data_IF_645931474384
#
_entry.id   IF_645931474384
#
_cell.length_a   1.000
_cell.length_b   1.000
_cell.length_c   1.000
_cell.angle_alpha   90.00
_cell.angle_beta   90.00
_cell.angle_gamma   90.00
#
_symmetry.space_group_name_H-M   'P 1'
#
loop_
_entity.id
_entity.type
_entity.pdbx_description
1 polymer ?
#
# COMPACT_ATOMS: atom_id res chain seq x y z
N UNK A 1 -42.79 27.37 -15.08
CA UNK A 1 -42.43 28.66 -15.24
C UNK A 1 -41.04 28.93 -15.71
N UNK A 2 -40.30 29.11 -16.95
CA UNK A 2 -38.80 29.21 -17.16
C UNK A 2 -38.20 29.81 -15.79
N UNK A 3 -38.74 30.81 -14.98
CA UNK A 3 -38.32 31.50 -14.57
C UNK A 3 -38.21 31.28 -12.90
N UNK A 4 -38.89 30.23 -12.40
CA UNK A 4 -39.46 29.74 -11.36
C UNK A 4 -38.26 28.19 -11.60
N UNK A 5 -37.81 27.85 -12.47
CA UNK A 5 -36.99 26.53 -12.68
C UNK A 5 -35.57 27.47 -12.51
N UNK A 6 -35.60 28.56 -12.94
CA UNK A 6 -34.17 29.53 -12.90
C UNK A 6 -33.88 29.46 -11.96
N UNK A 7 -34.69 30.43 -10.63
CA UNK A 7 -34.53 30.44 -9.27
C UNK A 7 -34.29 29.12 -8.91
N UNK A 8 -35.15 27.75 -8.84
CA UNK A 8 -34.95 26.33 -8.47
C UNK A 8 -33.48 26.28 -8.63
N UNK A 9 -33.17 26.59 -9.49
CA UNK A 9 -31.06 25.79 -10.08
C UNK A 9 -30.44 26.56 -9.24
N UNK A 10 -30.77 28.04 -9.04
CA UNK A 10 -29.87 29.06 -8.21
C UNK A 10 -29.80 28.57 -6.32
N UNK A 11 -31.29 28.50 -6.04
CA UNK A 11 -31.30 28.19 -4.62
C UNK A 11 -30.35 26.50 -4.38
N UNK A 12 -30.65 25.71 -5.53
CA UNK A 12 -29.75 24.50 -5.09
C UNK A 12 -28.33 24.27 -5.66
N UNK A 13 -27.71 25.66 -6.38
CA UNK A 13 -26.67 25.67 -6.13
C UNK A 13 -25.75 26.61 -5.08
N UNK A 14 -26.49 27.38 -4.61
CA UNK A 14 -26.14 27.84 -3.46
C UNK A 14 -26.47 27.15 -2.06
N UNK A 15 -27.29 26.03 -2.01
CA UNK A 15 -26.89 24.61 -0.76
C UNK A 15 -25.83 23.95 -1.21
N UNK A 16 -25.62 23.43 -2.68
CA UNK A 16 -24.72 23.03 -2.99
C UNK A 16 -23.31 23.55 -1.99
N UNK A 17 -23.15 24.67 -2.74
CA UNK A 17 -21.90 25.91 -2.08
C UNK A 17 -21.64 25.62 -0.61
N UNK A 18 -22.78 25.88 -0.14
CA UNK A 18 -22.99 26.16 1.53
C UNK A 18 -22.60 24.65 1.86
N UNK A 19 -22.97 23.22 1.42
CA UNK A 19 -22.41 22.08 2.54
C UNK A 19 -21.07 21.77 1.65
N UNK A 20 -20.10 22.07 0.87
CA UNK A 20 -19.26 22.30 0.42
C UNK A 20 -18.18 23.61 1.23
N UNK A 21 -18.88 24.10 2.14
CA UNK A 21 -17.68 24.69 2.98
C UNK A 21 -17.32 23.99 3.83
N UNK A 22 -17.83 22.70 4.36
CA UNK A 22 -17.32 21.93 5.55
C UNK A 22 -17.19 20.52 4.47
N UNK A 23 -15.61 20.62 4.96
CA UNK A 23 -15.05 19.45 4.53
C UNK A 23 -14.87 18.12 5.52
N UNK A 24 -15.29 16.98 5.37
CA UNK A 24 -15.42 16.20 6.68
C UNK A 24 -14.60 14.72 5.89
N UNK A 25 -13.92 13.96 6.70
CA UNK A 25 -13.15 13.22 6.31
C UNK A 25 -14.29 11.68 5.99
N UNK A 26 -14.25 11.16 4.97
CA UNK A 26 -14.65 10.14 4.19
C UNK A 26 -14.71 8.93 4.97
N UNK A 27 -13.74 8.52 5.18
CA UNK A 27 -13.02 6.95 6.21
C UNK A 27 -12.20 7.57 7.89
N UNK A 28 -12.44 6.48 8.35
CA UNK A 28 -11.58 7.13 9.99
C UNK A 28 -10.17 7.23 9.88
N UNK A 29 -9.48 7.85 10.13
CA UNK A 29 -8.17 7.66 9.59
C UNK A 29 -7.14 8.88 10.84
N UNK A 30 -6.15 9.11 10.76
CA UNK A 30 -5.38 10.13 11.08
C UNK A 30 -4.51 11.14 10.48
N UNK A 31 -4.91 11.82 10.46
CA UNK A 31 -4.49 13.39 9.70
C UNK A 31 -3.04 13.96 9.59
N UNK A 32 -2.28 13.91 8.61
CA UNK A 32 -0.99 14.40 8.75
C UNK A 32 -1.00 15.68 7.89
N UNK A 33 -0.28 16.54 8.53
CA UNK A 33 -0.20 17.98 8.36
C UNK A 33 -1.46 18.44 8.23
N UNK A 34 -2.26 18.99 8.67
CA UNK A 34 -3.19 19.56 9.25
C UNK A 34 -2.90 21.62 8.47
N UNK A 35 -3.63 22.00 7.65
CA UNK A 35 -3.52 23.55 7.60
C UNK A 35 -3.99 24.09 8.58
N UNK A 36 -3.05 25.32 8.97
CA UNK A 36 -3.40 26.47 10.20
C UNK A 36 -4.50 26.79 9.86
N UNK A 37 -5.85 27.08 10.73
CA UNK A 37 -6.46 28.25 10.30
C UNK A 37 -6.04 29.66 10.10
N UNK A 38 -6.83 30.08 8.90
CA UNK A 38 -6.58 31.36 8.22
C UNK A 38 -5.49 31.03 7.02
N UNK A 39 -4.50 30.23 6.79
CA UNK A 39 -4.19 29.24 5.81
C UNK A 39 -4.78 29.32 4.43
N UNK A 40 -4.44 30.22 3.38
CA UNK A 40 -5.50 30.13 2.26
C UNK A 40 -5.06 29.19 1.53
N UNK A 41 -6.09 28.21 0.37
CA UNK A 41 -5.55 27.29 -0.03
C UNK A 41 -6.19 27.21 -1.42
N UNK A 42 -5.28 27.54 -2.74
CA UNK A 42 -5.97 27.69 -3.90
C UNK A 42 -6.83 25.78 -4.51
N UNK A 43 -7.41 26.64 -5.41
CA UNK A 43 -8.66 25.41 -5.36
C UNK A 43 -7.48 24.36 -6.37
N UNK A 44 -8.03 23.11 -6.07
CA UNK A 44 -6.99 21.80 -6.61
C UNK A 44 -5.68 21.76 -5.60
N UNK A 45 -5.42 22.70 -4.74
CA UNK A 45 -4.22 21.84 -3.42
C UNK A 45 -4.43 21.11 -2.72
N UNK A 46 -3.68 20.06 -2.57
CA UNK A 46 -3.83 19.52 -1.35
C UNK A 46 -4.05 20.07 -0.24
N UNK A 47 -5.02 19.85 0.35
CA UNK A 47 -4.91 20.16 1.84
C UNK A 47 -4.34 19.47 3.04
N UNK A 48 -4.84 18.16 3.21
CA UNK A 48 -4.57 16.97 3.93
C UNK A 48 -3.99 16.00 3.60
N UNK A 49 -2.98 14.97 3.84
CA UNK A 49 -3.41 13.60 3.77
C UNK A 49 -3.87 12.98 4.56
N UNK A 50 -4.93 12.35 4.93
CA UNK A 50 -5.54 11.00 5.88
C UNK A 50 -5.26 9.49 5.40
N UNK A 51 -4.27 9.25 6.56
CA UNK A 51 -3.88 7.64 6.69
C UNK A 51 -5.04 6.86 7.38
N UNK A 52 -5.70 6.19 6.04
CA UNK A 52 -6.71 5.26 6.73
C UNK A 52 -6.57 4.84 7.63
N UNK A 53 -7.09 4.12 9.19
CA UNK A 53 -7.30 3.15 9.78
C UNK A 53 -7.51 1.99 9.33
N UNK A 54 -7.29 1.31 8.14
CA UNK A 54 -7.51 -0.19 8.07
C UNK A 54 -6.52 -1.33 7.62
N UNK A 55 -6.75 -2.22 6.98
CA UNK A 55 -5.60 -3.76 7.40
C UNK A 55 -4.95 -2.85 6.23
N UNK A 56 -3.47 -3.02 7.43
CA UNK A 56 -2.22 -2.83 7.00
C UNK A 56 -1.68 -3.91 6.03
N UNK A 57 -1.06 -3.46 5.08
CA UNK A 57 -0.38 -4.66 4.10
C UNK A 57 1.13 -4.14 3.56
N UNK A 58 1.84 -4.89 3.75
CA UNK A 58 3.07 -5.13 3.25
C UNK A 58 3.33 -5.33 1.54
N UNK A 59 4.48 -4.52 1.06
CA UNK A 59 4.71 -4.75 -0.31
C UNK A 59 6.17 -5.39 -0.42
N UNK A 60 6.50 -6.68 -0.58
CA UNK A 60 7.72 -7.48 -0.54
C UNK A 60 8.45 -7.47 -1.93
N UNK A 61 9.33 -6.93 -1.78
CA UNK A 61 10.62 -7.11 -3.08
C UNK A 61 11.28 -8.51 -2.93
N UNK A 62 10.49 -9.58 -3.84
CA UNK A 62 11.09 -10.87 -3.69
C UNK A 62 11.84 -11.20 -4.92
N UNK A 63 12.95 -11.98 -5.26
CA UNK A 63 14.31 -12.46 -6.61
C UNK A 63 13.08 -12.96 -6.83
N UNK A 64 13.12 -13.36 -8.39
CA UNK A 64 11.79 -14.38 -9.29
C UNK A 64 12.34 -15.39 -8.64
N UNK A 65 13.45 -15.83 -8.53
CA UNK A 65 13.97 -17.12 -8.21
C UNK A 65 13.48 -17.98 -6.34
N UNK A 66 13.15 -16.72 -6.12
CA UNK A 66 12.58 -17.37 -4.82
C UNK A 66 10.74 -17.48 -4.78
N UNK A 67 10.21 -17.10 -5.87
CA UNK A 67 8.95 -17.33 -5.90
C UNK A 67 8.24 -18.23 -6.72
N UNK A 68 9.28 -19.35 -7.04
CA UNK A 68 8.72 -20.89 -7.41
C UNK A 68 7.41 -21.60 -6.84
N UNK A 69 7.57 -21.66 -5.52
CA UNK A 69 6.68 -22.58 -4.66
C UNK A 69 5.80 -21.00 -3.68
N UNK A 70 5.68 -19.72 -4.45
CA UNK A 70 4.87 -18.92 -3.54
C UNK A 70 3.48 -18.70 -4.28
N UNK A 71 2.29 -18.69 -3.46
CA UNK A 71 1.13 -19.05 -3.52
C UNK A 71 0.09 -17.99 -3.05
N UNK A 72 -0.82 -17.30 -3.28
CA UNK A 72 -1.50 -16.70 -2.72
C UNK A 72 -2.21 -17.37 -1.37
N UNK A 73 -2.57 -16.77 -0.61
CA UNK A 73 -2.94 -17.76 0.56
C UNK A 73 -2.10 -18.30 1.83
N UNK A 74 -0.53 -18.27 0.98
CA UNK A 74 0.27 -18.74 2.38
C UNK A 74 0.26 -18.15 2.77
N UNK A 75 1.03 -18.45 4.58
CA UNK A 75 0.93 -18.00 5.62
C UNK A 75 2.53 -17.46 5.54
N UNK A 76 2.68 -16.22 6.50
CA UNK A 76 3.67 -15.08 6.40
C UNK A 76 4.03 -14.87 8.09
N UNK A 77 5.47 -14.94 8.10
CA UNK A 77 6.06 -14.48 9.51
C UNK A 77 6.71 -12.53 9.33
N UNK A 78 5.75 -11.64 10.19
CA UNK A 78 6.40 -10.56 9.48
C UNK A 78 7.68 -10.16 10.60
N UNK A 79 8.38 -9.59 10.59
CA UNK A 79 9.04 -9.09 11.70
C UNK A 79 9.84 -7.37 10.75
N UNK A 80 8.63 -6.41 12.11
CA UNK A 80 9.19 -4.99 11.94
C UNK A 80 10.13 -4.63 12.63
N UNK A 81 10.95 -3.48 12.12
CA UNK A 81 12.51 -3.27 12.63
C UNK A 81 12.37 -2.46 13.63
N UNK A 82 11.32 -1.38 14.07
CA UNK A 82 10.66 -0.82 14.83
C UNK A 82 10.64 -1.64 16.18
N UNK A 83 10.39 -2.63 16.20
CA UNK A 83 9.50 -3.67 17.16
C UNK A 83 10.04 -5.21 16.99
N UNK A 84 12.02 -5.46 17.58
CA UNK A 84 12.09 -6.36 17.30
C UNK A 84 11.51 -7.87 17.75
N UNK A 85 11.10 -7.91 19.38
CA UNK A 85 10.62 -8.68 20.05
C UNK A 85 9.23 -9.20 19.42
N UNK A 86 8.59 -8.47 18.33
CA UNK A 86 7.06 -8.50 17.94
C UNK A 86 7.08 -9.50 16.75
N UNK A 87 6.36 -10.19 16.41
CA UNK A 87 6.06 -11.45 15.30
C UNK A 87 4.39 -10.88 14.67
N UNK A 88 4.21 -10.70 13.39
CA UNK A 88 3.04 -10.20 13.04
C UNK A 88 2.72 -11.75 12.31
N UNK A 89 1.50 -12.18 12.21
CA UNK A 89 0.99 -13.12 11.34
C UNK A 89 0.27 -12.70 10.45
N UNK A 90 0.35 -12.71 9.25
CA UNK A 90 0.30 -12.37 7.76
C UNK A 90 -0.35 -13.50 6.75
N UNK A 91 -0.80 -13.01 5.76
CA UNK A 91 -1.04 -14.13 4.13
C UNK A 91 -0.27 -13.39 3.08
N UNK A 92 -0.06 -14.24 2.19
CA UNK A 92 0.10 -13.71 0.79
C UNK A 92 -1.17 -13.26 0.29
N UNK A 93 -1.69 -12.11 -0.31
CA UNK A 93 -2.77 -11.49 -0.82
C UNK A 93 -2.70 -11.88 -2.30
N UNK A 94 -1.35 -11.40 -3.02
CA UNK A 94 -1.10 -11.31 -4.63
C UNK A 94 -0.04 -11.44 -4.75
N UNK A 95 0.42 -11.64 -5.92
CA UNK A 95 1.54 -11.45 -6.79
C UNK A 95 1.81 -10.53 -8.07
N UNK A 96 2.55 -9.55 -7.67
CA UNK A 96 2.75 -8.39 -9.19
C UNK A 96 2.48 -9.43 -10.43
N UNK A 97 1.66 -8.75 -11.21
CA UNK A 97 1.72 -9.63 -12.81
C UNK A 97 3.33 -9.07 -13.25
N UNK A 98 3.37 -8.15 -13.09
CA UNK A 98 5.27 -7.63 -13.61
C UNK A 98 6.14 -7.32 -12.50
N UNK A 99 7.21 -7.30 -12.87
CA UNK A 99 8.67 -6.75 -12.19
C UNK A 99 8.48 -5.55 -12.11
N UNK A 100 9.53 -5.15 -10.90
CA UNK A 100 9.28 -3.64 -10.58
C UNK A 100 9.90 -2.80 -11.67
N UNK A 101 10.73 -3.59 -12.09
CA UNK A 101 11.63 -3.06 -13.59
C UNK A 101 10.64 -2.48 -14.65
N UNK A 102 9.60 -2.77 -14.84
CA UNK A 102 8.65 -2.50 -15.71
C UNK A 102 7.74 -1.48 -15.59
N UNK A 103 7.52 -0.91 -13.83
CA UNK A 103 7.31 0.38 -13.80
C UNK A 103 8.24 1.48 -13.32
N UNK A 104 9.26 1.00 -14.13
CA UNK A 104 10.06 2.50 -13.56
C UNK A 104 10.20 3.03 -14.98
N UNK A 105 9.96 4.35 -14.06
CA UNK A 105 10.61 5.35 -15.62
C UNK A 105 11.35 5.61 -15.95
N UNK A 106 12.82 4.82 -15.81
CA UNK A 106 14.18 4.92 -16.09
C UNK A 106 14.76 3.48 -16.32
N UNK A 107 13.90 2.93 -17.24
CA UNK A 107 14.92 1.26 -17.44
C UNK A 107 16.15 1.31 -17.26
N UNK A 108 16.68 0.15 -16.85
CA UNK A 108 18.03 -0.35 -16.70
C UNK A 108 18.53 -0.16 -18.33
N UNK A 109 19.03 0.88 -18.70
CA UNK A 109 19.39 0.02 -20.12
C UNK A 109 21.41 -0.22 -20.36
N UNK A 110 21.58 -1.63 -20.37
CA UNK A 110 22.42 -1.83 -20.84
C UNK A 110 23.92 -1.27 -22.07
N UNK A 111 24.12 -0.05 -21.52
CA UNK A 111 24.60 0.49 -22.85
C UNK A 111 26.31 -0.15 -23.23
N UNK A 112 26.45 -1.06 -23.18
CA UNK A 112 27.93 -1.43 -23.51
C UNK A 112 27.44 -2.88 -24.21
N UNK A 113 26.78 -3.29 -24.84
CA UNK A 113 26.80 -4.64 -25.43
C UNK A 113 27.04 -5.83 -24.98
N UNK A 114 27.00 -5.89 -23.43
CA UNK A 114 27.38 -6.94 -22.86
C UNK A 114 25.91 -7.57 -22.23
N UNK A 115 25.09 -8.56 -22.80
CA UNK A 115 23.87 -8.73 -21.72
C UNK A 115 23.99 -9.79 -20.72
N UNK A 116 24.31 -8.73 -19.47
CA UNK A 116 24.20 -9.49 -17.88
C UNK A 116 23.05 -9.70 -17.52
N UNK A 117 22.47 -10.90 -17.43
CA UNK A 117 21.47 -11.64 -16.38
C UNK A 117 20.97 -11.26 -15.22
N UNK A 118 20.48 -10.28 -14.86
CA UNK A 118 20.11 -9.55 -13.74
C UNK A 118 18.75 -10.12 -13.18
N UNK A 119 18.91 -10.65 -11.96
CA UNK A 119 17.73 -11.17 -11.40
C UNK A 119 17.09 -9.92 -11.12
N UNK A 120 15.58 -10.31 -11.48
CA UNK A 120 14.43 -9.60 -11.40
C UNK A 120 13.84 -9.96 -9.82
N UNK A 121 13.04 -8.40 -9.44
CA UNK A 121 12.50 -8.34 -8.09
C UNK A 121 10.91 -8.11 -8.52
N UNK A 122 9.74 -9.19 -8.12
CA UNK A 122 8.64 -8.83 -8.04
C UNK A 122 8.06 -8.33 -6.68
N UNK A 123 7.17 -7.72 -7.00
CA UNK A 123 6.40 -7.34 -5.28
C UNK A 123 5.55 -8.51 -5.64
N UNK A 124 5.37 -8.90 -3.80
CA UNK A 124 4.59 -9.78 -3.45
C UNK A 124 3.82 -8.85 -2.48
N UNK A 125 2.11 -8.88 -2.43
CA UNK A 125 1.82 -7.87 -1.12
C UNK A 125 0.81 -9.21 -0.42
N UNK A 126 1.46 -8.75 0.79
CA UNK A 126 1.44 -8.84 2.27
C UNK A 126 -0.12 -8.74 2.87
N UNK A 127 -1.35 -9.26 3.03
CA UNK A 127 -1.97 -8.76 4.37
C UNK A 127 -1.82 -9.15 5.75
N UNK A 128 -2.15 -8.23 6.28
CA UNK A 128 -1.94 -8.64 7.87
C UNK A 128 -2.85 -8.26 9.07
N UNK A 129 -3.25 -8.48 9.60
CA UNK A 129 -4.32 -8.40 11.04
C UNK A 129 -3.40 -7.58 12.03
N UNK A 130 -3.78 -6.45 12.29
CA UNK A 130 -3.05 -6.01 13.72
C UNK A 130 -3.90 -6.47 14.98
N UNK A 131 -3.48 -7.36 15.72
CA UNK A 131 -4.35 -8.33 17.08
C UNK A 131 -4.64 -6.85 18.24
N UNK A 132 -5.50 -6.99 18.40
CA UNK A 132 -5.49 -6.25 19.97
C UNK A 132 -4.66 -6.53 21.19
N UNK A 133 -3.76 -5.38 21.79
CA UNK A 133 -2.92 -5.06 22.06
C UNK A 133 -1.33 -5.16 21.37
N UNK A 134 -1.53 -4.93 20.11
CA UNK A 134 -0.39 -4.74 19.40
C UNK A 134 0.14 -3.33 19.21
N UNK A 135 1.05 -2.72 19.04
CA UNK A 135 1.39 -1.49 19.18
C UNK A 135 1.04 -0.84 17.28
N UNK A 136 0.47 0.53 17.70
CA UNK A 136 0.27 1.20 16.26
C UNK A 136 0.95 1.50 14.76
N UNK A 137 0.89 0.52 13.88
CA UNK A 137 1.96 0.85 13.05
C UNK A 137 1.55 2.40 12.29
N UNK A 138 2.59 2.74 11.82
CA UNK A 138 2.84 4.08 11.27
C UNK A 138 3.08 3.05 9.80
N UNK A 139 2.43 3.60 8.58
CA UNK A 139 3.12 3.61 6.87
C UNK A 139 4.24 4.12 7.42
N UNK A 140 5.55 3.27 6.34
CA UNK A 140 6.28 3.84 5.80
C UNK A 140 7.60 2.49 6.53
N UNK A 141 7.33 2.02 7.60
CA UNK A 141 8.10 1.15 8.48
C UNK A 141 8.79 0.19 7.52
N UNK A 142 10.46 -0.08 7.87
CA UNK A 142 10.70 -1.28 7.17
C UNK A 142 10.30 -2.57 7.98
N UNK A 143 9.94 -3.79 7.01
CA UNK A 143 10.09 -5.02 7.34
C UNK A 143 10.43 -6.13 6.81
N UNK A 144 10.95 -7.05 7.70
CA UNK A 144 11.61 -9.06 7.16
C UNK A 144 10.53 -9.49 7.10
N UNK A 145 10.33 -10.25 5.80
CA UNK A 145 9.05 -11.39 6.02
C UNK A 145 9.55 -12.70 5.17
N UNK A 146 9.07 -13.53 5.81
CA UNK A 146 9.47 -15.17 5.88
C UNK A 146 8.00 -16.07 5.44
N UNK A 147 8.09 -16.10 4.23
CA UNK A 147 7.00 -17.18 3.48
C UNK A 147 6.67 -18.44 3.94
N UNK A 148 6.02 -19.18 4.73
CA UNK A 148 6.07 -20.49 5.01
C UNK A 148 5.87 -21.13 3.52
N UNK A 149 5.99 -21.67 2.34
CA UNK A 149 6.05 -22.34 1.45
C UNK A 149 5.51 -23.86 1.36
N UNK A 150 5.90 -24.46 2.70
CA UNK A 150 5.72 -25.81 2.81
C UNK A 150 6.58 -26.77 1.81
N UNK A 151 7.39 -26.03 1.54
CA UNK A 151 8.15 -26.69 0.09
C UNK A 151 9.47 -27.08 1.20
N UNK A 152 9.71 -28.61 1.22
CA UNK A 152 11.18 -29.26 1.37
C UNK A 152 11.96 -29.56 0.77
N UNK A 153 12.73 -29.01 0.53
CA UNK A 153 14.42 -29.83 -0.44
C UNK A 153 14.83 -31.29 -0.18
N UNK A 154 13.76 -31.54 -1.19
CA UNK A 154 14.83 -33.38 -1.23
C UNK A 154 16.17 -33.40 -1.66
N UNK A 155 16.91 -33.82 -0.88
CA UNK A 155 18.49 -34.53 -0.85
C UNK A 155 18.70 -35.52 -1.00
N UNK A 156 19.47 -36.57 -1.79
CA UNK A 156 19.24 -37.81 -2.01
C UNK A 156 18.07 -38.67 -1.44
N UNK A 157 17.11 -37.74 -1.47
CA UNK A 157 16.06 -39.11 -1.54
C UNK A 157 15.66 -38.72 0.32
N UNK A 158 16.19 -38.23 0.63
CA UNK A 158 16.01 -37.73 1.90
C UNK A 158 15.43 -36.29 2.18
N UNK A 159 14.25 -36.24 2.89
CA UNK A 159 13.72 -34.52 3.54
C UNK A 159 14.46 -34.40 4.61
N UNK A 160 14.71 -32.73 4.60
CA UNK A 160 15.25 -32.19 5.81
C UNK A 160 14.64 -31.07 6.13
#
# INVERSE_FOLDING_TARGET
HPSYRAALAELEQAQLDLARVEVRASLPGIVSNPPKPGQYLAAGATALALVVNGNPWIEANFPETDLTYVHPGQPVAIHIDTYPDLTWKGTVDSLSPATGAEFSVIPAQNATGNWVKIVQRVPVRIQFAVAPGMPQLRAGLSAVVEIDTGHRRRVLGFSL
#
